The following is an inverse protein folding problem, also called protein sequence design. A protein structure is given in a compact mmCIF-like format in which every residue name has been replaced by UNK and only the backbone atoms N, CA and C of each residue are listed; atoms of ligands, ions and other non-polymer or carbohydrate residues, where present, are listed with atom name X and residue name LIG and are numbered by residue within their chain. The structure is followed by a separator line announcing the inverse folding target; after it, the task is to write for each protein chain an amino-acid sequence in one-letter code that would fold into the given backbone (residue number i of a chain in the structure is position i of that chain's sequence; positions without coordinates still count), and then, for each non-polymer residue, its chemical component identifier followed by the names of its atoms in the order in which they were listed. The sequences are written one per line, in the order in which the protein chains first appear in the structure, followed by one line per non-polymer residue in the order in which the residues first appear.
data_IF_408974048108
#
_entry.id   IF_408974048108
#
_cell.length_a   1.000
_cell.length_b   1.000
_cell.length_c   1.000
_cell.angle_alpha   90.00
_cell.angle_beta   90.00
_cell.angle_gamma   90.00
#
_symmetry.space_group_name_H-M   'P 1'
#
loop_
_entity.id
_entity.type
_entity.pdbx_description
1 polymer ?
#
# COMPACT_ATOMS: atom_id res chain seq x y z
N UNK A 1 -6.84 -5.29 15.94
CA UNK A 1 -7.51 -4.73 15.10
C UNK A 1 -7.87 -3.21 15.67
N UNK A 2 -8.57 -2.37 14.60
CA UNK A 2 -8.71 -0.96 15.07
C UNK A 2 -9.97 -0.72 14.89
N UNK A 3 -10.88 -0.08 15.56
CA UNK A 3 -12.30 0.13 14.78
C UNK A 3 -12.24 1.03 14.16
N UNK A 4 -13.18 1.59 13.02
CA UNK A 4 -13.28 2.66 12.39
C UNK A 4 -14.16 3.96 12.49
N UNK A 5 -14.22 4.97 12.54
CA UNK A 5 -15.32 6.09 12.47
C UNK A 5 -16.03 6.25 10.84
N UNK A 6 -15.04 6.06 10.05
CA UNK A 6 -15.73 6.51 8.57
C UNK A 6 -15.14 5.99 7.70
N UNK A 7 -15.30 5.23 6.40
CA UNK A 7 -14.33 5.17 5.05
C UNK A 7 -15.02 6.52 4.33
N UNK A 8 -14.03 7.22 3.70
CA UNK A 8 -14.65 8.49 2.52
C UNK A 8 -13.70 7.87 1.37
N UNK A 9 -14.47 7.99 0.47
CA UNK A 9 -14.36 7.14 -1.08
C UNK A 9 -13.81 8.39 -1.73
N UNK A 10 -12.86 8.70 -3.09
CA UNK A 10 -13.02 9.61 -3.51
C UNK A 10 -14.22 9.89 -4.35
N UNK A 11 -14.61 11.27 -4.21
CA UNK A 11 -16.14 11.48 -4.73
C UNK A 11 -16.52 11.11 -6.49
N UNK A 12 -15.63 10.88 -7.22
CA UNK A 12 -15.64 10.92 -8.39
C UNK A 12 -15.33 8.95 -9.19
N UNK A 13 -14.77 8.64 -7.86
CA UNK A 13 -14.99 7.30 -7.79
C UNK A 13 -15.91 6.26 -8.58
N UNK A 14 -16.00 5.44 -9.66
CA UNK A 14 -16.97 4.38 -9.94
C UNK A 14 -16.59 3.50 -10.48
N UNK A 15 -15.60 3.48 -10.92
CA UNK A 15 -14.83 2.00 -11.41
C UNK A 15 -13.57 2.16 -11.04
N UNK A 16 -12.44 1.12 -11.53
CA UNK A 16 -10.81 1.04 -10.95
C UNK A 16 -10.54 1.77 -12.00
N UNK A 17 -11.22 1.15 -13.34
CA UNK A 17 -10.53 1.74 -14.82
C UNK A 17 -11.09 3.24 -15.31
N UNK A 18 -11.63 3.76 -14.10
CA UNK A 18 -11.94 5.42 -14.28
C UNK A 18 -11.01 6.14 -13.47
N UNK A 19 -10.48 5.69 -12.83
CA UNK A 19 -9.08 6.32 -12.37
C UNK A 19 -10.01 6.52 -10.64
N UNK A 20 -9.65 7.16 -9.93
CA UNK A 20 -9.68 8.02 -8.92
C UNK A 20 -9.92 6.80 -7.68
N UNK A 21 -8.93 5.95 -7.79
CA UNK A 21 -9.40 4.68 -7.16
C UNK A 21 -8.48 5.29 -5.86
N UNK A 22 -9.12 5.61 -5.11
CA UNK A 22 -8.61 6.23 -3.61
C UNK A 22 -9.55 6.59 -2.43
N UNK A 23 -9.22 6.39 -1.26
CA UNK A 23 -9.98 6.07 -0.41
C UNK A 23 -9.11 6.80 1.07
N UNK A 24 -9.90 7.12 2.17
CA UNK A 24 -9.37 7.88 3.16
C UNK A 24 -10.06 6.97 4.36
N UNK A 25 -9.75 6.54 5.21
CA UNK A 25 -10.13 5.98 6.36
C UNK A 25 -10.13 6.55 7.73
N UNK A 26 -11.07 6.74 8.23
CA UNK A 26 -10.67 7.22 9.94
C UNK A 26 -10.43 6.83 10.83
N UNK A 27 -9.99 6.23 11.53
CA UNK A 27 -9.32 5.63 12.90
C UNK A 27 -10.30 6.42 14.14
N UNK A 28 -11.11 5.14 14.98
CA UNK A 28 -12.07 5.56 15.62
C UNK A 28 -10.90 6.09 17.46
N UNK A 29 -9.72 5.45 17.32
CA UNK A 29 -8.65 6.35 18.16
C UNK A 29 -7.34 6.64 16.98
N UNK A 30 -6.77 7.84 18.06
CA UNK A 30 -5.47 8.26 17.15
C UNK A 30 -4.67 7.39 17.89
N UNK A 31 -3.80 6.79 16.38
CA UNK A 31 -2.48 6.37 16.52
C UNK A 31 -1.05 6.55 17.14
N UNK A 32 -0.65 6.42 17.99
CA UNK A 32 0.67 6.39 18.96
C UNK A 32 1.94 6.24 18.00
N UNK A 33 2.56 7.47 17.44
CA UNK A 33 3.42 7.67 16.55
C UNK A 33 4.61 6.70 17.19
N UNK A 34 6.05 6.61 16.87
CA UNK A 34 7.09 5.42 17.15
C UNK A 34 7.87 4.69 16.60
N UNK A 35 9.29 4.50 16.37
CA UNK A 35 9.86 3.54 16.01
C UNK A 35 9.42 2.44 15.43
N UNK A 36 8.38 1.53 15.56
CA UNK A 36 7.82 1.10 13.95
C UNK A 36 6.08 1.41 13.51
N UNK A 37 6.03 3.14 13.80
CA UNK A 37 4.75 3.35 13.28
C UNK A 37 4.92 4.74 12.90
N UNK A 38 5.11 5.57 12.09
CA UNK A 38 5.16 6.36 11.33
C UNK A 38 3.83 6.86 10.16
N UNK A 39 4.04 8.25 9.99
CA UNK A 39 3.39 8.92 8.97
C UNK A 39 4.52 9.49 7.78
N UNK A 40 3.91 8.80 6.55
CA UNK A 40 4.66 8.98 5.02
C UNK A 40 4.72 10.39 4.47
N UNK A 41 5.23 11.02 4.08
CA UNK A 41 4.88 12.24 3.32
C UNK A 41 3.80 12.17 2.08
N UNK A 42 3.62 13.00 1.55
CA UNK A 42 2.73 13.03 0.69
C UNK A 42 3.47 13.88 -0.46
N UNK A 43 3.00 13.79 -1.70
CA UNK A 43 3.56 14.41 -2.70
C UNK A 43 3.30 15.81 -2.76
N UNK A 44 3.98 16.68 -3.50
CA UNK A 44 3.64 18.13 -3.44
C UNK A 44 2.64 18.12 -4.92
N UNK A 45 1.96 19.41 -5.03
CA UNK A 45 0.97 19.16 -6.55
C UNK A 45 1.65 18.59 -7.83
N UNK A 46 1.66 18.25 -8.55
CA UNK A 46 1.95 18.08 -9.64
C UNK A 46 3.63 17.73 -9.71
N UNK A 47 4.01 17.26 -8.18
CA UNK A 47 5.24 16.55 -8.19
C UNK A 47 5.61 15.62 -9.35
N UNK A 48 7.12 15.72 -9.93
CA UNK A 48 6.97 14.77 -10.85
C UNK A 48 7.90 13.57 -10.70
N UNK A 49 7.84 12.13 -10.69
CA UNK A 49 8.43 11.55 -11.05
C UNK A 49 9.19 11.14 -11.72
N UNK A 50 10.36 11.26 -11.86
CA UNK A 50 11.53 11.00 -13.37
C UNK A 50 10.98 9.68 -13.85
N UNK A 51 11.18 9.15 -14.74
CA UNK A 51 11.68 7.33 -15.44
C UNK A 51 12.70 7.40 -15.07
N UNK A 52 12.69 5.99 -14.98
CA UNK A 52 13.82 5.06 -14.33
C UNK A 52 14.17 5.35 -12.76
N UNK A 53 12.88 5.75 -11.87
CA UNK A 53 13.42 6.32 -10.54
C UNK A 53 12.80 4.76 -9.50
N UNK A 54 13.95 4.47 -8.51
CA UNK A 54 13.92 3.18 -8.09
C UNK A 54 12.46 3.72 -7.02
N UNK A 55 11.56 2.75 -6.78
CA UNK A 55 10.51 3.02 -6.35
C UNK A 55 10.24 1.50 -4.86
N UNK A 56 9.63 1.67 -4.43
CA UNK A 56 9.25 0.74 -3.07
C UNK A 56 7.58 0.56 -2.92
N UNK A 57 7.17 -1.08 -2.85
CA UNK A 57 6.12 -1.36 -2.59
C UNK A 57 5.92 -2.17 -1.72
N UNK A 58 5.06 -2.29 -0.63
CA UNK A 58 5.23 -3.30 0.75
C UNK A 58 4.02 -3.73 0.85
N UNK A 59 3.70 -4.94 1.26
CA UNK A 59 2.51 -5.67 1.66
C UNK A 59 2.40 -7.29 1.66
N UNK A 60 1.15 -7.55 1.87
CA UNK A 60 0.61 -8.83 2.42
C UNK A 60 -0.03 -9.70 1.43
N UNK A 61 0.28 -9.38 0.11
CA UNK A 61 -0.42 -9.77 -1.07
C UNK A 61 0.04 -11.29 -1.37
N UNK A 62 -0.20 -11.81 -2.32
CA UNK A 62 0.40 -12.90 -3.05
C UNK A 62 1.53 -12.72 -3.90
N UNK A 63 2.33 -13.42 -3.58
CA UNK A 63 4.07 -13.12 -4.20
C UNK A 63 4.20 -14.03 -5.80
N UNK A 64 3.07 -14.77 -5.58
CA UNK A 64 3.13 -15.68 -7.25
C UNK A 64 2.15 -15.64 -7.84
N UNK A 65 1.61 -15.80 -9.24
CA UNK A 65 0.41 -15.53 -9.83
C UNK A 65 -0.17 -16.85 -9.39
N UNK A 66 -1.56 -17.00 -9.49
CA UNK A 66 -2.49 -18.04 -9.14
C UNK A 66 -2.56 -18.45 -7.61
N UNK A 67 -1.71 -18.02 -6.41
CA UNK A 67 -1.44 -18.72 -5.20
C UNK A 67 -0.26 -19.86 -5.07
N UNK A 68 0.11 -20.17 -6.22
CA UNK A 68 1.07 -21.22 -6.35
C UNK A 68 2.08 -21.20 -5.72
N UNK A 69 2.38 -20.60 -4.61
CA UNK A 69 3.44 -20.74 -4.00
C UNK A 69 4.12 -21.79 -3.95
N UNK A 70 5.20 -21.99 -3.52
CA UNK A 70 6.17 -22.87 -3.11
C UNK A 70 5.40 -23.91 -2.01
N UNK A 71 5.02 -24.83 -2.07
CA UNK A 71 4.33 -25.92 -0.98
C UNK A 71 5.29 -25.35 0.41
N UNK A 72 4.79 -25.12 1.43
CA UNK A 72 5.73 -24.55 2.77
C UNK A 72 6.10 -23.01 3.00
N UNK A 73 5.57 -21.83 1.81
CA UNK A 73 5.46 -20.59 2.30
C UNK A 73 4.85 -20.49 3.91
N UNK A 74 4.63 -21.22 4.72
CA UNK A 74 4.23 -20.74 5.93
C UNK A 74 4.40 -19.24 6.31
N UNK A 75 3.58 -18.22 6.37
CA UNK A 75 4.04 -16.84 6.74
C UNK A 75 4.97 -16.71 7.62
N UNK A 76 6.19 -16.40 7.37
CA UNK A 76 7.47 -15.94 7.62
C UNK A 76 7.74 -14.52 7.24
N UNK A 77 8.10 -13.75 8.73
CA UNK A 77 9.06 -12.26 8.23
C UNK A 77 10.23 -12.05 7.04
N UNK A 78 9.49 -11.73 5.98
CA UNK A 78 10.82 -10.92 5.32
C UNK A 78 10.21 -9.63 4.80
N UNK A 79 10.79 -8.32 5.64
CA UNK A 79 11.90 -7.89 5.84
C UNK A 79 12.92 -8.03 4.66
N UNK A 80 12.46 -6.40 3.90
CA UNK A 80 13.03 -6.12 3.34
C UNK A 80 14.33 -7.22 2.06
N UNK A 81 14.28 -6.54 0.83
CA UNK A 81 14.74 -7.37 -0.47
C UNK A 81 13.56 -8.63 -0.94
N UNK A 82 13.19 -8.24 -2.39
CA UNK A 82 13.87 -7.96 -3.42
C UNK A 82 13.20 -8.03 -4.61
N UNK A 83 13.42 -7.43 -5.90
CA UNK A 83 12.80 -7.63 -7.27
C UNK A 83 11.66 -7.37 -7.70
N UNK A 84 11.19 -6.35 -8.00
CA UNK A 84 10.20 -6.68 -9.62
C UNK A 84 10.89 -5.79 -10.86
N UNK A 85 12.07 -6.10 -11.29
CA UNK A 85 12.57 -5.70 -12.66
C UNK A 85 11.50 -5.97 -13.50
N UNK A 86 11.03 -5.24 -14.37
CA UNK A 86 10.52 -5.59 -15.87
C UNK A 86 8.74 -5.35 -15.87
N UNK A 87 8.65 -4.18 -15.92
CA UNK A 87 8.02 -3.60 -17.16
C UNK A 87 7.73 -2.23 -17.39
#
# INVERSE_FOLDING_TARGET
ERALVQLLLHQDFRRVEGGHDLALVELATPVTLGPAVATICLPTPHQALPFGSNCWVTGWGHVAENGEGPPGASWGLLGLLLLIWGL
#
